data_IF_131414771621
#
_entry.id   IF_131414771621
#
_cell.length_a   1.000
_cell.length_b   1.000
_cell.length_c   1.000
_cell.angle_alpha   90.00
_cell.angle_beta   90.00
_cell.angle_gamma   90.00
#
_symmetry.space_group_name_H-M   'P 1'
#
loop_
_entity.id
_entity.type
_entity.pdbx_description
1 polymer ?
#
# COMPACT_ATOMS: atom_id res chain seq x y z
N UNK A 1 6.92 8.41 12.13
CA UNK A 1 5.61 7.28 11.14
C UNK A 1 6.14 7.63 9.89
N UNK A 2 6.73 6.44 9.28
CA UNK A 2 6.41 6.23 8.12
C UNK A 2 5.18 6.19 7.17
N UNK A 3 5.21 6.96 5.64
CA UNK A 3 3.69 6.77 4.98
C UNK A 3 3.19 4.98 4.64
N UNK A 4 4.87 4.63 4.67
CA UNK A 4 4.52 3.27 4.25
C UNK A 4 3.81 2.31 4.95
N UNK A 5 4.03 2.80 6.64
CA UNK A 5 3.80 1.93 7.92
C UNK A 5 2.11 2.61 7.59
N UNK A 6 1.69 3.77 7.86
CA UNK A 6 0.51 4.55 7.60
C UNK A 6 -0.69 3.45 6.69
N UNK A 7 0.10 3.38 5.55
CA UNK A 7 -0.74 2.88 4.09
C UNK A 7 -1.06 1.29 4.53
N UNK A 8 0.08 0.70 5.16
CA UNK A 8 -0.24 -1.25 5.45
C UNK A 8 -1.59 -1.04 6.58
N UNK A 9 -1.29 -0.28 7.72
CA UNK A 9 -2.24 -0.10 8.83
C UNK A 9 -3.62 -0.09 8.25
N UNK A 10 -3.37 1.24 7.56
CA UNK A 10 -4.95 1.29 6.89
C UNK A 10 -5.28 0.21 5.97
N UNK A 11 -4.57 -0.27 5.24
CA UNK A 11 -4.89 -1.05 4.03
C UNK A 11 -5.69 -2.33 4.59
N UNK A 12 -4.61 -2.99 5.53
CA UNK A 12 -4.92 -4.30 6.05
C UNK A 12 -5.69 -4.21 7.46
N UNK A 13 -6.10 -3.41 8.09
CA UNK A 13 -6.59 -3.48 9.64
C UNK A 13 -5.71 -3.74 10.68
N UNK A 14 -4.71 -4.09 10.24
CA UNK A 14 -3.85 -4.92 11.85
C UNK A 14 -3.32 -3.88 12.75
N UNK A 15 -2.79 -4.34 13.41
CA UNK A 15 -2.05 -3.48 14.86
C UNK A 15 -0.79 -3.01 14.38
N UNK A 16 -0.41 -1.97 14.70
CA UNK A 16 0.74 -1.27 14.38
C UNK A 16 2.07 -2.22 14.89
N UNK A 17 2.49 -2.98 15.82
CA UNK A 17 2.96 -3.83 16.21
C UNK A 17 3.28 -5.26 14.95
N UNK A 18 2.19 -5.43 14.42
CA UNK A 18 2.24 -6.90 13.17
C UNK A 18 2.90 -5.97 11.74
N UNK A 19 2.19 -4.97 11.95
CA UNK A 19 2.90 -3.96 10.70
C UNK A 19 4.40 -3.46 10.43
N UNK A 20 4.26 -3.48 11.99
CA UNK A 20 6.21 -3.11 12.28
C UNK A 20 7.23 -4.19 11.64
N UNK A 21 6.72 -5.51 12.50
CA UNK A 21 7.25 -6.85 12.17
C UNK A 21 7.08 -7.13 10.69
N UNK A 22 5.85 -6.88 9.96
CA UNK A 22 5.72 -6.83 8.69
C UNK A 22 6.88 -6.51 7.75
N UNK A 23 7.22 -5.05 8.31
CA UNK A 23 7.72 -4.27 7.31
C UNK A 23 9.60 -4.68 7.67
N UNK A 24 9.85 -4.89 9.16
CA UNK A 24 11.36 -5.14 9.17
C UNK A 24 11.60 -6.83 8.33
N UNK A 25 10.59 -7.72 8.39
CA UNK A 25 11.24 -8.71 7.77
C UNK A 25 11.08 -8.83 6.43
N UNK A 26 10.02 -8.01 5.54
CA UNK A 26 9.69 -7.93 4.12
C UNK A 26 11.18 -7.23 3.65
N UNK A 27 11.74 -5.93 4.59
CA UNK A 27 13.12 -5.88 4.69
C UNK A 27 14.33 -6.33 4.72
N UNK A 28 14.29 -7.47 5.54
CA UNK A 28 15.47 -8.48 5.80
C UNK A 28 15.26 -9.72 5.14
N UNK A 29 14.16 -9.68 3.59
CA UNK A 29 14.01 -10.49 2.72
C UNK A 29 14.52 -9.72 1.42
N UNK A 30 15.96 -10.26 1.22
CA UNK A 30 17.01 -9.89 -0.04
C UNK A 30 16.07 -10.74 -1.06
N UNK A 31 15.78 -12.01 -1.05
CA UNK A 31 15.58 -12.85 -2.03
C UNK A 31 13.87 -12.88 -2.30
N UNK A 32 13.77 -12.51 -4.04
CA UNK A 32 12.47 -11.66 -4.12
C UNK A 32 11.39 -13.28 -4.49
N UNK A 33 12.37 -14.09 -4.86
CA UNK A 33 11.15 -15.59 -5.06
C UNK A 33 11.43 -16.04 -3.39
N UNK A 34 11.83 -15.72 -2.49
CA UNK A 34 12.01 -16.80 -1.37
C UNK A 34 10.40 -16.72 -0.87
N UNK A 35 10.05 -17.78 -0.35
CA UNK A 35 8.49 -17.96 0.04
C UNK A 35 8.02 -17.05 1.39
N UNK A 36 7.05 -16.50 1.17
CA UNK A 36 6.67 -15.53 2.64
C UNK A 36 6.49 -16.58 4.06
N UNK A 37 7.23 -15.88 5.15
CA UNK A 37 7.21 -16.14 6.36
C UNK A 37 5.78 -17.17 6.56
N UNK A 38 6.07 -18.39 7.22
CA UNK A 38 4.82 -19.18 8.11
C UNK A 38 3.91 -18.37 7.78
N UNK A 39 4.20 -16.91 9.68
CA UNK A 39 2.94 -16.36 9.94
C UNK A 39 2.54 -14.94 8.91
N UNK A 40 3.15 -15.28 7.70
CA UNK A 40 2.33 -14.19 6.74
C UNK A 40 1.60 -14.93 5.57
N UNK A 41 1.73 -16.84 5.49
CA UNK A 41 0.78 -16.75 4.11
C UNK A 41 -0.49 -16.69 4.53
N UNK A 42 -1.14 -16.59 5.02
CA UNK A 42 -2.74 -16.18 5.03
C UNK A 42 -3.45 -15.18 5.62
N UNK A 43 -4.36 -14.52 4.70
CA UNK A 43 -5.39 -13.91 5.31
C UNK A 43 -4.85 -12.04 5.31
N UNK A 44 -5.05 -11.01 6.16
CA UNK A 44 -4.72 -9.89 6.36
C UNK A 44 -3.02 -9.87 6.26
N UNK A 45 -2.46 -10.73 7.06
CA UNK A 45 -1.03 -11.09 7.16
C UNK A 45 -0.31 -10.91 6.11
N UNK A 46 -0.79 -11.89 5.02
CA UNK A 46 -0.22 -12.13 3.88
C UNK A 46 -0.32 -10.76 2.97
N UNK A 47 -1.38 -9.74 3.19
CA UNK A 47 -1.25 -8.95 2.04
C UNK A 47 -0.70 -7.75 2.77
N UNK A 48 -0.71 -7.58 4.07
CA UNK A 48 0.57 -6.48 4.47
C UNK A 48 2.11 -6.79 4.29
N UNK A 49 2.41 -8.22 4.38
CA UNK A 49 3.43 -8.99 3.46
C UNK A 49 4.07 -8.54 2.03
N UNK A 50 2.59 -9.04 1.44
CA UNK A 50 3.45 -8.17 0.10
C UNK A 50 3.23 -7.03 -0.21
N UNK A 51 2.40 -6.54 0.41
CA UNK A 51 2.61 -4.94 -0.14
C UNK A 51 3.64 -4.16 0.25
N UNK A 52 4.23 -4.39 2.14
CA UNK A 52 5.44 -4.19 2.21
C UNK A 52 6.70 -4.69 1.16
N UNK A 53 7.01 -5.91 0.68
CA UNK A 53 7.44 -5.95 -0.46
C UNK A 53 7.47 -5.32 -1.89
N UNK A 54 6.39 -4.98 -1.97
CA UNK A 54 6.37 -4.09 -3.04
C UNK A 54 6.68 -2.37 -3.38
N UNK A 55 6.27 -2.16 -2.26
CA UNK A 55 6.45 -0.93 -1.75
C UNK A 55 8.26 -0.57 -1.36
N UNK A 56 8.73 -1.74 -1.21
CA UNK A 56 10.06 -1.64 -0.76
C UNK A 56 10.84 -1.61 -2.11
N UNK A 57 10.64 -2.69 -3.03
CA UNK A 57 11.31 -3.16 -4.03
C UNK A 57 11.15 -2.00 -5.65
N UNK A 58 9.69 -1.49 -5.46
CA UNK A 58 9.30 -0.64 -6.61
C UNK A 58 8.48 0.28 -5.97
N UNK A 59 8.78 1.16 -5.18
CA UNK A 59 7.98 2.81 -4.21
C UNK A 59 7.59 3.49 -5.75
N UNK A 60 8.28 3.67 -6.33
CA UNK A 60 7.54 4.50 -7.38
C UNK A 60 6.37 4.06 -7.93
N UNK A 61 6.21 2.80 -8.79
CA UNK A 61 5.28 2.32 -9.26
C UNK A 61 4.48 2.03 -8.27
N UNK A 62 4.81 2.01 -7.39
CA UNK A 62 3.25 1.84 -6.48
C UNK A 62 2.69 3.48 -6.07
N UNK A 63 3.50 4.21 -5.66
CA UNK A 63 2.82 5.69 -5.59
C UNK A 63 2.16 6.00 -6.88
N UNK A 64 3.24 5.87 -8.31
CA UNK A 64 2.14 6.64 -9.25
C UNK A 64 1.05 6.21 -9.01
N UNK A 65 0.80 4.64 -8.92
CA UNK A 65 -0.38 3.58 -9.27
C UNK A 65 -1.45 4.18 -8.36
N UNK A 66 -1.26 4.59 -7.06
CA UNK A 66 -2.12 5.15 -5.69
C UNK A 66 -2.34 6.60 -6.38
N UNK A 67 -1.10 7.55 -6.78
CA UNK A 67 -1.59 8.85 -7.20
C UNK A 67 -2.86 8.83 -8.28
N UNK A 68 -2.54 7.82 -9.52
CA UNK A 68 -3.52 7.73 -10.61
C UNK A 68 -5.12 7.55 -9.98
N UNK A 69 -4.55 6.06 -9.07
CA UNK A 69 -6.31 5.83 -7.86
C UNK A 69 -6.83 6.98 -7.35
N UNK A 70 -6.50 7.73 -6.97
CA UNK A 70 -6.82 9.10 -6.12
C UNK A 70 -7.09 10.24 -7.02
N UNK A 71 -6.00 10.25 -8.16
CA UNK A 71 -6.37 11.87 -9.07
C UNK A 71 -7.74 11.61 -10.14
N UNK A 72 -7.74 10.05 -10.27
CA UNK A 72 -9.04 9.86 -11.42
C UNK A 72 -10.19 10.48 -10.83
N UNK A 73 -10.44 9.84 -9.51
CA UNK A 73 -11.77 10.27 -8.84
C UNK A 73 -12.24 12.01 -8.56
N UNK A 74 -10.91 12.30 -8.22
CA UNK A 74 -11.08 13.78 -7.82
C UNK A 74 -11.54 14.60 -9.73
N UNK A 75 -10.57 14.43 -10.07
CA UNK A 75 -10.85 14.71 -11.89
C UNK A 75 -11.85 14.42 -12.29
N UNK A 76 -12.91 13.72 -12.21
CA UNK A 76 -14.71 12.91 -12.60
C UNK A 76 -15.38 14.29 -11.55
N UNK A 77 -15.02 14.19 -9.81
CA UNK A 77 -16.18 14.87 -9.30
C UNK A 77 -15.26 16.83 -9.35
N UNK A 78 -14.47 17.38 -9.70
CA UNK A 78 -14.25 18.45 -9.79
C UNK A 78 -14.72 18.62 -11.56
N UNK A 79 -14.61 17.63 -12.44
CA UNK A 79 -15.23 17.87 -13.82
C UNK A 79 -16.90 17.68 -13.54
N UNK A 80 -17.78 17.44 -13.08
CA UNK A 80 -18.88 17.02 -12.53
C UNK A 80 -18.89 18.24 -11.90
N UNK A 81 -18.65 18.61 -10.82
CA UNK A 81 -18.69 20.33 -10.32
C UNK A 81 -18.45 21.14 -11.46
N UNK A 82 -17.77 21.32 -12.13
CA UNK A 82 -17.01 22.54 -13.21
C UNK A 82 -18.79 22.80 -13.98
N UNK A 83 -19.50 21.47 -14.59
CA UNK A 83 -19.99 21.49 -15.25
C UNK A 83 -21.44 21.91 -14.93
N UNK A 84 -21.78 21.62 -13.37
CA UNK A 84 -22.60 21.65 -12.19
C UNK A 84 -22.73 23.46 -12.40
N UNK A 85 -21.38 24.13 -12.11
CA UNK A 85 -21.41 25.42 -11.76
C UNK A 85 -20.82 26.21 -12.87
N UNK A 86 -20.85 25.66 -14.46
CA UNK A 86 -21.07 26.54 -15.37
C UNK A 86 -19.91 27.11 -15.73
N UNK A 87 -18.69 27.17 -15.29
CA UNK A 87 -17.02 27.37 -16.15
C UNK A 87 -16.88 26.66 -17.18
#
# INVERSE_FOLDING_TARGET
MSLTHFLIRTLTRLDDNTVSRVISTAAAQDEPTAPPPAEFRQGRSAMAYALAIFISRRPVRFYVGLSGLIALPIYLVGTLVGDFYGW
#
